data_IF_299041641601
#
_entry.id   IF_299041641601
#
_cell.length_a   1.000
_cell.length_b   1.000
_cell.length_c   1.000
_cell.angle_alpha   90.00
_cell.angle_beta   90.00
_cell.angle_gamma   90.00
#
_symmetry.space_group_name_H-M   'P 1'
#
loop_
_entity.id
_entity.type
_entity.pdbx_description
1 polymer ?
#
# COMPACT_ATOMS: atom_id res chain seq x y z
N UNK A 1 20.81 -11.18 14.89
CA UNK A 1 20.17 -11.35 13.84
C UNK A 1 19.11 -10.42 14.30
N UNK A 2 18.82 -9.25 13.54
CA UNK A 2 17.92 -8.20 13.21
C UNK A 2 16.99 -9.11 12.78
N UNK A 3 15.89 -9.83 13.87
CA UNK A 3 14.29 -10.23 13.18
C UNK A 3 14.22 -8.93 12.11
N UNK A 4 14.21 -9.30 10.60
CA UNK A 4 13.59 -8.41 9.95
C UNK A 4 12.17 -8.76 9.93
N UNK A 5 11.21 -7.74 10.35
CA UNK A 5 9.66 -8.09 10.47
C UNK A 5 9.58 -8.45 8.88
N UNK A 6 8.93 -9.44 8.83
CA UNK A 6 8.28 -10.06 7.40
C UNK A 6 7.50 -9.41 7.01
N UNK A 7 6.07 -9.35 5.65
CA UNK A 7 5.23 -8.80 5.37
C UNK A 7 4.20 -9.46 6.16
N UNK A 8 4.03 -10.99 6.17
CA UNK A 8 3.09 -11.57 7.36
C UNK A 8 3.07 -10.43 8.12
N UNK A 9 3.78 -10.36 9.23
CA UNK A 9 3.85 -9.91 10.45
C UNK A 9 3.27 -8.42 10.56
N UNK A 10 3.76 -7.50 9.83
CA UNK A 10 3.07 -6.51 9.15
C UNK A 10 1.60 -6.56 9.42
N UNK A 11 0.74 -7.54 7.80
CA UNK A 11 -0.39 -8.29 7.55
C UNK A 11 -1.07 -8.40 9.12
N UNK A 12 -0.31 -8.59 10.58
CA UNK A 12 -1.19 -9.55 11.47
C UNK A 12 -1.35 -7.92 12.07
N UNK A 13 -0.32 -6.81 12.84
CA UNK A 13 -0.28 -5.97 13.10
C UNK A 13 -1.26 -5.18 12.74
N UNK A 14 -1.43 -4.96 11.29
CA UNK A 14 -2.67 -4.24 10.84
C UNK A 14 -4.22 -5.00 10.91
N UNK A 15 -4.12 -6.00 11.01
CA UNK A 15 -5.18 -6.45 11.47
C UNK A 15 -5.87 -6.22 12.88
N UNK A 16 -5.29 -6.12 13.87
CA UNK A 16 -5.18 -6.29 14.72
C UNK A 16 -5.52 -4.39 15.62
N UNK A 17 -4.77 -3.95 14.52
CA UNK A 17 -4.83 -2.37 14.57
C UNK A 17 -6.23 -2.60 13.85
N UNK A 18 -6.94 -2.55 13.05
CA UNK A 18 -8.43 -2.16 12.17
C UNK A 18 -9.65 -3.01 13.49
N UNK A 19 -9.42 -3.99 13.71
CA UNK A 19 -10.01 -4.45 15.27
C UNK A 19 -10.19 -3.57 15.97
N UNK A 20 -9.41 -3.04 17.03
CA UNK A 20 -9.13 -1.79 17.96
C UNK A 20 -9.14 -0.32 17.59
N UNK A 21 -9.01 0.04 16.36
CA UNK A 21 -9.33 1.61 16.34
C UNK A 21 -9.63 1.74 14.27
N UNK A 22 -10.54 0.90 13.78
CA UNK A 22 -11.03 1.36 12.12
C UNK A 22 -11.96 0.37 12.45
N UNK A 23 -13.02 -0.55 14.11
CA UNK A 23 -13.99 -0.94 13.75
C UNK A 23 -14.96 -0.65 12.75
N UNK A 24 -15.47 0.62 12.57
CA UNK A 24 -16.66 0.68 11.65
C UNK A 24 -16.61 0.46 10.11
N UNK A 25 -15.09 0.21 10.08
CA UNK A 25 -14.45 0.42 8.14
C UNK A 25 -14.37 -1.52 8.75
N UNK A 26 -14.34 -2.16 9.36
CA UNK A 26 -13.21 -3.79 10.24
C UNK A 26 -14.68 -4.66 9.68
N UNK A 27 -15.73 -3.99 10.30
CA UNK A 27 -17.37 -4.98 10.19
C UNK A 27 -18.45 -4.70 9.20
N UNK A 28 -17.59 -3.59 8.27
CA UNK A 28 -18.74 -4.02 7.07
C UNK A 28 -18.34 -5.13 5.98
N UNK A 29 -19.24 -5.84 5.30
CA UNK A 29 -19.49 -6.11 4.30
C UNK A 29 -18.20 -6.39 3.44
N UNK A 30 -16.88 -7.27 3.00
CA UNK A 30 -16.55 -7.49 2.01
C UNK A 30 -16.19 -6.68 0.58
N UNK A 31 -17.43 -6.42 -0.09
CA UNK A 31 -17.49 -5.73 -0.70
C UNK A 31 -17.33 -4.25 -0.58
N UNK A 32 -17.72 -3.75 0.57
CA UNK A 32 -17.73 -2.24 0.96
C UNK A 32 -16.43 -1.45 1.63
N UNK A 33 -15.91 -2.88 2.68
CA UNK A 33 -14.49 -2.98 2.83
C UNK A 33 -13.34 -2.59 1.31
N UNK A 34 -13.57 -3.27 0.49
CA UNK A 34 -12.74 -3.01 -0.76
C UNK A 34 -12.88 -1.80 -1.39
N UNK A 35 -14.65 -1.26 -1.70
CA UNK A 35 -14.68 0.08 -2.18
C UNK A 35 -14.09 1.33 -1.36
N UNK A 36 -14.06 0.92 -0.06
CA UNK A 36 -13.42 2.06 0.65
C UNK A 36 -11.66 1.84 0.42
N UNK A 37 -11.35 1.15 0.21
CA UNK A 37 -9.60 1.07 0.07
C UNK A 37 -9.22 1.34 -1.20
N UNK A 38 -10.37 1.04 -2.43
CA UNK A 38 -9.86 1.26 -2.89
C UNK A 38 -9.93 3.11 -3.51
N UNK A 39 -10.63 3.64 -3.09
CA UNK A 39 -11.18 5.26 -2.44
C UNK A 39 -9.83 6.17 -2.06
N UNK A 40 -9.36 4.97 -0.83
CA UNK A 40 -8.12 5.64 -0.15
C UNK A 40 -6.89 5.58 -1.12
N UNK A 41 -6.78 4.47 -2.36
CA UNK A 41 -5.54 4.56 -3.01
C UNK A 41 -5.64 5.48 -4.37
N UNK A 42 -7.16 5.98 -4.91
CA UNK A 42 -7.46 7.20 -5.71
C UNK A 42 -7.52 8.15 -5.67
N UNK A 43 -7.89 8.55 -3.75
CA UNK A 43 -7.51 9.82 -2.86
C UNK A 43 -5.37 9.97 -2.84
N UNK A 44 -5.08 9.16 -2.95
CA UNK A 44 -3.48 8.81 -2.44
C UNK A 44 -2.82 9.26 -4.19
N UNK A 45 -3.24 8.89 -5.13
CA UNK A 45 -2.99 9.13 -6.45
C UNK A 45 -3.04 10.51 -6.67
N UNK A 46 -4.35 11.15 -6.14
CA UNK A 46 -4.72 12.67 -6.65
C UNK A 46 -3.98 13.54 -5.00
N UNK A 47 -2.83 12.80 -4.49
CA UNK A 47 -1.79 13.35 -3.43
C UNK A 47 -0.38 13.92 -4.32
N UNK A 48 0.05 12.34 -5.06
CA UNK A 48 1.03 12.11 -5.74
C UNK A 48 0.84 13.08 -6.87
N UNK A 49 -0.33 13.91 -7.50
CA UNK A 49 -0.08 14.62 -8.79
C UNK A 49 -0.17 16.15 -8.41
N UNK A 50 0.49 16.19 -7.51
CA UNK A 50 0.35 17.93 -6.79
C UNK A 50 1.92 17.86 -6.84
N UNK A 51 1.63 19.77 -7.32
CA UNK A 51 2.92 20.64 -7.13
C UNK A 51 3.32 20.48 -5.39
N UNK A 52 4.71 20.66 -5.33
CA UNK A 52 5.28 20.71 -4.09
C UNK A 52 6.15 21.92 -4.33
N UNK A 53 6.07 23.22 -3.57
CA UNK A 53 6.59 24.69 -3.24
C UNK A 53 8.67 24.27 -3.07
N UNK A 54 8.66 22.82 -2.21
CA UNK A 54 10.12 22.97 -2.16
C UNK A 54 10.52 21.11 -2.14
N UNK A 55 11.30 20.79 -2.00
CA UNK A 55 12.24 19.36 -2.06
C UNK A 55 11.90 18.60 -0.41
N UNK A 56 11.49 19.27 0.71
CA UNK A 56 11.50 18.90 1.97
C UNK A 56 9.64 18.41 2.28
N UNK A 57 9.51 19.37 1.59
CA UNK A 57 7.99 19.16 1.89
C UNK A 57 7.12 18.24 0.76
N UNK A 58 7.89 17.79 -0.56
CA UNK A 58 7.36 16.43 -1.24
C UNK A 58 8.15 15.46 -0.51
N UNK A 59 9.33 15.38 -0.52
CA UNK A 59 9.50 14.28 0.59
C UNK A 59 8.52 13.90 1.71
N UNK A 60 8.68 14.95 2.62
CA UNK A 60 7.57 14.65 3.82
C UNK A 60 6.06 14.21 3.31
N UNK A 61 5.51 15.01 1.82
CA UNK A 61 4.32 14.37 1.24
C UNK A 61 4.34 13.01 0.58
N UNK A 62 5.42 12.29 0.22
CA UNK A 62 5.68 11.28 -0.40
C UNK A 62 5.91 9.87 0.98
N UNK A 63 6.69 10.26 1.58
CA UNK A 63 6.67 9.10 3.44
C UNK A 63 5.45 9.13 3.77
N UNK A 64 4.82 10.58 4.01
CA UNK A 64 3.09 10.43 4.47
C UNK A 64 2.13 9.26 3.99
N UNK A 65 2.46 9.52 2.49
CA UNK A 65 1.58 9.22 1.16
C UNK A 65 1.56 7.26 1.31
N UNK A 66 2.97 7.03 1.22
CA UNK A 66 3.65 6.03 1.55
C UNK A 66 3.63 4.89 2.59
N UNK A 67 3.10 5.39 3.62
CA UNK A 67 2.78 5.29 5.09
C UNK A 67 1.48 4.60 4.82
N UNK A 68 0.56 5.60 4.56
CA UNK A 68 -1.02 5.38 4.12
C UNK A 68 -1.44 4.55 3.21
N UNK A 69 -0.97 4.63 2.10
CA UNK A 69 -1.16 4.00 1.09
C UNK A 69 -0.44 2.30 1.85
N UNK A 70 0.53 1.76 2.19
CA UNK A 70 1.05 0.84 2.68
C UNK A 70 0.02 0.25 3.64
N UNK A 71 -0.31 0.80 4.45
CA UNK A 71 -1.69 0.57 5.79
C UNK A 71 -2.82 -0.39 5.14
N UNK A 72 -3.02 1.07 3.92
CA UNK A 72 -4.42 0.49 2.86
C UNK A 72 -3.82 -0.67 2.30
N UNK A 73 -2.89 -0.82 1.43
CA UNK A 73 -2.58 -2.23 1.08
C UNK A 73 -2.21 -3.26 2.18
N UNK A 74 -2.18 -3.13 3.20
CA UNK A 74 -2.28 -4.01 4.01
C UNK A 74 -3.72 -4.95 4.65
N UNK A 75 -4.59 -4.10 4.75
CA UNK A 75 -6.14 -3.83 5.20
C UNK A 75 -6.74 -5.04 4.03
N UNK A 76 -6.30 -4.22 3.03
CA UNK A 76 -7.00 -4.71 1.33
C UNK A 76 -6.27 -6.17 1.27
N UNK A 77 -5.25 -6.37 1.55
CA UNK A 77 -4.51 -8.30 1.46
C UNK A 77 -5.08 -8.74 2.24
N UNK A 78 -5.60 -8.45 3.64
CA UNK A 78 -5.96 -9.19 4.18
C UNK A 78 -7.33 -9.28 4.53
N UNK A 79 -8.30 -8.28 3.69
CA UNK A 79 -9.53 -8.40 3.27
C UNK A 79 -9.89 -9.55 2.41
N UNK A 80 -9.19 -9.72 0.73
CA UNK A 80 -9.31 -10.64 0.38
C UNK A 80 -7.99 -11.70 0.69
N UNK A 81 -7.81 -11.71 1.97
CA UNK A 81 -7.14 -12.71 2.62
C UNK A 81 -6.05 -13.72 1.77
N UNK A 82 -5.00 -12.60 1.56
CA UNK A 82 -3.70 -12.95 0.52
C UNK A 82 -2.44 -12.84 1.39
N UNK A 83 -1.84 -13.71 1.50
CA UNK A 83 -0.36 -13.83 1.75
C UNK A 83 0.54 -12.97 1.09
N UNK A 84 0.95 -11.51 1.65
CA UNK A 84 1.92 -10.61 0.68
C UNK A 84 3.03 -11.85 0.39
N UNK A 85 3.40 -12.61 1.22
CA UNK A 85 4.66 -13.08 0.83
C UNK A 85 4.62 -13.73 0.04
N UNK A 86 3.65 -14.63 -0.08
CA UNK A 86 3.53 -15.37 -1.01
C UNK A 86 3.19 -15.20 -2.20
N UNK A 87 2.38 -14.01 -2.53
CA UNK A 87 1.91 -13.36 -3.50
C UNK A 87 3.44 -12.79 -4.54
N UNK A 88 3.76 -11.92 -3.59
CA UNK A 88 5.15 -11.35 -4.56
C UNK A 88 6.09 -12.22 -4.92
N UNK A 89 6.52 -13.59 -4.18
CA UNK A 89 6.50 -14.34 -4.54
C UNK A 89 6.29 -15.20 -5.83
N UNK A 90 5.38 -15.11 -5.98
CA UNK A 90 4.78 -15.87 -6.97
C UNK A 90 4.23 -14.67 -8.10
N UNK A 91 4.26 -13.51 -8.01
CA UNK A 91 4.28 -12.72 -9.04
C UNK A 91 5.54 -12.24 -9.80
N UNK A 92 6.89 -12.04 -9.23
CA UNK A 92 8.16 -11.56 -9.59
C UNK A 92 8.93 -12.74 -9.28
N UNK A 93 8.96 -13.79 -9.04
CA UNK A 93 10.14 -14.84 -8.91
C UNK A 93 10.79 -14.61 -8.01
N UNK A 94 11.17 -13.97 -6.99
CA UNK A 94 11.74 -13.41 -6.12
C UNK A 94 11.40 -14.01 -4.56
N UNK A 95 12.54 -13.69 -3.76
CA UNK A 95 12.55 -14.40 -2.64
C UNK A 95 13.35 -13.43 -1.39
N UNK A 96 12.55 -13.36 -0.85
CA UNK A 96 13.40 -12.14 0.08
C UNK A 96 12.63 -12.17 2.07
N UNK A 97 13.55 -12.05 2.90
CA UNK A 97 12.72 -12.13 3.99
C UNK A 97 11.89 -11.29 4.78
N UNK A 98 12.34 -10.22 4.39
CA UNK A 98 11.88 -9.08 5.24
C UNK A 98 11.81 -7.66 4.75
N UNK A 99 11.22 -6.67 5.05
CA UNK A 99 10.55 -5.19 4.44
C UNK A 99 11.74 -4.58 3.40
N UNK A 100 12.69 -4.63 3.80
CA UNK A 100 13.67 -3.84 3.42
C UNK A 100 14.54 -4.75 2.12
N UNK A 101 14.62 -6.31 2.36
CA UNK A 101 15.07 -6.90 1.21
C UNK A 101 14.00 -7.05 0.28
N UNK A 102 12.60 -6.78 0.42
CA UNK A 102 11.76 -6.64 -0.74
C UNK A 102 12.11 -5.73 -1.42
N UNK A 103 12.48 -4.46 -0.76
CA UNK A 103 12.67 -3.01 -1.39
C UNK A 103 13.82 -3.39 -2.23
N UNK A 104 14.61 -3.92 -1.81
CA UNK A 104 16.06 -4.13 -2.57
C UNK A 104 15.90 -4.94 -3.52
N UNK A 105 15.49 -5.96 -3.69
CA UNK A 105 15.07 -6.84 -4.89
C UNK A 105 14.51 -6.57 -5.63
N UNK A 106 13.25 -5.86 -5.40
CA UNK A 106 12.39 -5.50 -6.78
C UNK A 106 12.81 -4.42 -6.84
N UNK A 107 13.41 -3.68 -6.66
CA UNK A 107 14.57 -2.41 -7.21
C UNK A 107 16.01 -2.31 -7.57
N UNK A 108 16.27 -3.37 -8.58
CA UNK A 108 18.12 -4.03 -8.46
C UNK A 108 18.83 -2.77 -9.26
N UNK A 109 18.05 -1.56 -9.61
CA UNK A 109 18.85 -0.56 -10.26
C UNK A 109 19.76 0.53 -8.99
N UNK A 110 21.24 0.77 -9.28
CA UNK A 110 21.57 1.67 -8.21
C UNK A 110 21.48 2.97 -8.22
N UNK A 111 20.75 3.41 -9.17
CA UNK A 111 20.37 4.79 -9.70
C UNK A 111 18.87 5.06 -8.97
N UNK A 112 18.79 5.69 -7.90
CA UNK A 112 18.08 6.04 -7.02
C UNK A 112 17.46 7.62 -7.69
N UNK A 113 15.98 7.85 -7.59
CA UNK A 113 15.47 8.63 -7.79
C UNK A 113 15.16 9.37 -7.15
N UNK A 114 15.07 10.78 -7.33
CA UNK A 114 15.15 12.13 -6.95
C UNK A 114 13.65 12.30 -6.62
N UNK A 115 13.51 13.08 -5.32
CA UNK A 115 12.01 13.31 -5.16
C UNK A 115 10.85 13.82 -5.78
N UNK A 116 11.25 14.48 -7.17
CA UNK A 116 10.27 14.62 -7.91
C UNK A 116 10.30 13.86 -9.39
N UNK A 117 11.08 12.68 -9.53
CA UNK A 117 10.99 11.89 -10.51
C UNK A 117 10.74 10.51 -9.64
N UNK A 118 10.58 10.50 -8.56
CA UNK A 118 9.91 9.43 -7.69
C UNK A 118 8.68 9.77 -7.17
N UNK A 119 8.38 11.03 -7.07
CA UNK A 119 6.64 11.77 -6.97
C UNK A 119 6.10 10.85 -8.50
N UNK A 120 6.77 11.60 -9.48
CA UNK A 120 5.89 11.59 -10.44
C UNK A 120 5.69 9.52 -11.14
N UNK A 121 6.86 9.18 -10.78
CA UNK A 121 7.25 7.79 -10.89
C UNK A 121 5.82 6.71 -10.13
N UNK A 122 6.00 7.12 -9.12
CA UNK A 122 4.66 6.40 -8.19
C UNK A 122 3.14 7.15 -8.47
N UNK A 123 3.54 8.07 -8.86
CA UNK A 123 2.03 8.46 -9.23
C UNK A 123 1.04 7.72 -10.32
N UNK A 124 2.28 7.67 -11.37
CA UNK A 124 1.91 6.51 -12.71
C UNK A 124 1.87 5.54 -12.36
N UNK A 125 2.41 5.05 -11.70
CA UNK A 125 2.77 3.14 -11.48
C UNK A 125 1.45 3.12 -10.56
N UNK A 126 1.06 4.54 -9.44
CA UNK A 126 0.01 4.27 -8.43
C UNK A 126 -1.92 4.09 -9.22
N UNK A 127 -1.69 5.25 -10.44
CA UNK A 127 -2.52 5.20 -11.29
C UNK A 127 -3.59 3.95 -11.66
N UNK A 128 -2.56 3.64 -12.51
CA UNK A 128 -3.47 2.39 -13.14
C UNK A 128 -3.71 1.15 -12.61
N UNK A 129 -3.55 0.85 -11.34
CA UNK A 129 -4.12 -0.16 -10.29
C UNK A 129 -5.06 0.57 -9.56
N UNK A 130 -5.39 1.53 -9.77
CA UNK A 130 -6.12 2.34 -8.58
C UNK A 130 -8.01 2.98 -9.40
N UNK A 131 -7.06 2.68 -10.83
CA UNK A 131 -8.27 2.85 -11.54
C UNK A 131 -9.01 1.47 -11.97
N UNK A 132 -8.03 0.50 -12.36
CA UNK A 132 -8.40 -1.07 -12.80
C UNK A 132 -9.27 -1.53 -11.85
N UNK A 133 -8.72 -1.49 -10.44
CA UNK A 133 -9.77 -1.36 -9.36
C UNK A 133 -11.03 -1.00 -9.10
N UNK A 134 -11.29 0.48 -9.74
CA UNK A 134 -12.11 1.35 -9.24
C UNK A 134 -13.61 0.45 -10.38
N UNK A 135 -12.88 0.72 -11.70
CA UNK A 135 -13.47 -0.07 -12.86
C UNK A 135 -13.92 -1.65 -12.41
N UNK A 136 -13.52 -2.54 -11.42
CA UNK A 136 -13.74 -3.63 -10.87
C UNK A 136 -14.78 -3.50 -9.80
N UNK A 137 -14.61 -2.83 -8.84
CA UNK A 137 -15.94 -2.20 -8.50
C UNK A 137 -16.96 -1.44 -8.90
N UNK A 138 -17.00 -0.94 -9.93
CA UNK A 138 -17.84 -0.51 -10.39
C UNK A 138 -18.69 -1.51 -11.23
N UNK A 139 -18.04 -3.02 -11.69
CA UNK A 139 -18.76 -3.94 -12.77
C UNK A 139 -19.47 -4.50 -11.52
N UNK A 140 -18.61 -4.63 -10.06
CA UNK A 140 -19.66 -5.71 -8.99
C UNK A 140 -20.66 -5.11 -9.35
N UNK A 141 -20.55 -3.45 -8.77
CA UNK A 141 -22.03 -2.85 -8.89
C UNK A 141 -23.20 -3.11 -9.49
N UNK A 142 -22.74 -3.43 -10.91
CA UNK A 142 -23.58 -3.60 -11.85
C UNK A 142 -23.71 -4.81 -12.28
N UNK A 143 -22.90 -5.76 -11.55
CA UNK A 143 -23.17 -7.71 -12.18
C UNK A 143 -22.78 -7.93 -12.91
N UNK A 144 -21.28 -7.26 -13.97
CA UNK A 144 -21.03 -7.73 -15.05
C UNK A 144 -20.20 -8.78 -15.54
N UNK A 145 -20.04 -9.36 -16.29
CA UNK A 145 -19.12 -10.58 -16.25
C UNK A 145 -17.71 -9.96 -15.98
N UNK A 146 -17.14 -9.54 -15.17
CA UNK A 146 -15.75 -8.90 -14.85
C UNK A 146 -15.27 -10.81 -13.10
N UNK A 147 -14.06 -10.91 -13.54
CA UNK A 147 -13.31 -11.31 -12.73
C UNK A 147 -12.75 -10.24 -11.56
N UNK A 148 -13.76 -9.36 -10.75
CA UNK A 148 -13.47 -8.52 -9.80
C UNK A 148 -12.32 -8.87 -8.98
N UNK A 149 -12.60 -9.96 -8.18
CA UNK A 149 -11.66 -10.82 -7.65
C UNK A 149 -9.98 -10.76 -7.55
N UNK A 150 -9.77 -11.30 -8.64
CA UNK A 150 -8.68 -11.77 -9.13
C UNK A 150 -8.18 -10.20 -9.21
N UNK A 151 -8.67 -9.48 -10.37
CA UNK A 151 -8.09 -7.71 -10.56
C UNK A 151 -8.03 -7.01 -9.26
N UNK A 152 -8.85 -7.11 -8.04
CA UNK A 152 -8.63 -6.63 -6.54
C UNK A 152 -7.25 -7.01 -5.64
N UNK A 153 -7.34 -8.75 -6.36
CA UNK A 153 -6.00 -9.38 -5.58
C UNK A 153 -4.61 -8.69 -6.29
N UNK A 154 -4.58 -8.64 -7.72
CA UNK A 154 -3.40 -8.89 -8.27
C UNK A 154 -2.90 -6.84 -7.83
N UNK A 155 -3.89 -6.17 -8.43
CA UNK A 155 -3.65 -4.78 -7.93
C UNK A 155 -3.41 -4.05 -6.78
N UNK A 156 -3.81 -5.30 -6.22
CA UNK A 156 -3.40 -4.81 -4.30
C UNK A 156 -1.66 -5.26 -4.29
N UNK A 157 -1.70 -6.02 -4.82
CA UNK A 157 -0.40 -6.97 -4.53
C UNK A 157 0.98 -6.08 -5.62
N UNK A 158 0.69 -5.27 -7.20
CA UNK A 158 1.18 -4.36 -7.61
C UNK A 158 1.36 -3.33 -6.66
N UNK A 159 0.10 -2.56 -6.28
CA UNK A 159 0.57 -1.34 -5.30
C UNK A 159 1.34 -1.64 -4.52
N UNK A 160 1.44 -2.33 -3.37
CA UNK A 160 2.83 -2.88 -2.08
C UNK A 160 3.79 -2.95 -2.54
N UNK A 161 3.82 -3.57 -4.41
CA UNK A 161 5.34 -4.15 -5.07
C UNK A 161 6.05 -2.68 -4.98
N UNK A 162 5.17 -1.38 -5.64
CA UNK A 162 5.30 -0.19 -5.88
C UNK A 162 5.69 1.08 -4.53
N UNK A 163 4.89 0.38 -3.51
CA UNK A 163 5.18 1.25 -2.34
C UNK A 163 6.92 0.70 -1.72
N UNK A 164 7.02 -0.40 -2.15
CA UNK A 164 8.29 -1.20 -1.23
C UNK A 164 9.57 -0.26 -2.02
N UNK A 165 9.06 -0.58 -3.80
CA UNK A 165 10.39 0.47 -4.24
C UNK A 165 10.59 1.71 -4.77
N UNK A 166 9.23 2.42 -3.82
CA UNK A 166 9.49 3.72 -3.37
C UNK A 166 10.07 4.29 -1.75
N UNK A 167 9.92 3.01 -1.15
CA UNK A 167 10.80 3.18 0.03
C UNK A 167 12.32 2.95 -0.14
N UNK A 168 12.47 1.87 -0.74
CA UNK A 168 13.92 2.02 -0.84
C UNK A 168 14.40 3.23 -1.75
N UNK A 169 13.89 3.86 -3.07
CA UNK A 169 14.33 5.16 -3.24
C UNK A 169 14.06 5.94 -2.17
N UNK A 170 13.46 6.29 -1.29
CA UNK A 170 13.17 6.94 -0.48
C UNK A 170 14.58 6.96 0.53
N UNK A 171 15.12 5.75 0.27
CA UNK A 171 16.15 5.25 1.74
C UNK A 171 15.16 5.44 3.08
N UNK A 172 13.95 5.36 3.07
CA UNK A 172 13.38 5.53 4.57
C UNK A 172 13.28 3.89 4.90
N UNK A 173 12.96 3.81 6.35
CA UNK A 173 13.03 2.90 7.27
C UNK A 173 11.53 2.71 7.46
N UNK A 174 10.66 1.58 6.26
CA UNK A 174 9.50 1.50 6.22
C UNK A 174 8.82 0.71 7.43
N UNK A 175 9.68 0.14 8.32
CA UNK A 175 8.45 -0.39 9.24
C UNK A 175 8.24 0.69 10.34
N UNK A 176 9.38 1.84 10.64
CA UNK A 176 9.73 2.57 11.82
C UNK A 176 8.68 3.77 11.12
N UNK A 177 7.97 4.17 9.93
CA UNK A 177 7.37 4.72 9.17
C UNK A 177 6.17 4.47 9.55
N UNK A 178 6.00 3.66 9.92
CA UNK A 178 4.69 2.32 9.60
C UNK A 178 4.11 2.37 11.03
N UNK A 179 4.80 2.35 12.07
CA UNK A 179 5.02 2.20 13.50
C UNK A 179 4.56 3.62 14.05
N UNK A 180 5.10 4.88 13.66
CA UNK A 180 4.79 5.96 14.00
C UNK A 180 3.63 6.21 13.41
N UNK A 181 2.83 5.98 12.03
CA UNK A 181 1.57 5.68 11.38
C UNK A 181 0.47 5.64 12.09
N UNK A 182 0.58 4.17 12.27
CA UNK A 182 -0.48 3.08 13.46
C UNK A 182 0.07 4.16 14.79
N UNK A 183 0.61 4.84 15.63
CA UNK A 183 0.34 5.30 16.98
C UNK A 183 -0.71 6.69 16.82
N UNK A 184 0.06 7.45 15.51
CA UNK A 184 -1.23 8.69 15.17
C UNK A 184 -2.07 8.44 15.21
N UNK A 185 -2.65 7.33 14.28
CA UNK A 185 -3.95 7.07 14.10
C UNK A 185 -4.85 6.35 15.50
N UNK A 186 -3.86 5.43 16.25
CA UNK A 186 -4.32 5.09 17.51
C UNK A 186 -4.67 6.34 18.87
N UNK A 187 -4.12 7.07 18.22
CA UNK A 187 -4.16 8.55 19.55
C UNK A 187 -5.39 9.71 18.86
N UNK A 188 -5.58 9.56 17.48
CA UNK A 188 -6.73 10.17 17.17
C UNK A 188 -7.73 9.18 17.26
N UNK A 189 -7.71 8.16 17.55
CA UNK A 189 -9.17 7.07 17.21
C UNK A 189 -9.72 7.57 19.18
N UNK A 190 -10.99 8.32 18.85
CA UNK A 190 -12.14 8.40 20.27
C UNK A 190 -11.92 6.93 20.80
N UNK A 191 -11.52 6.17 21.61
CA UNK A 191 -11.67 5.20 22.67
C UNK A 191 -13.52 4.72 23.34
#
# INVERSE_FOLDING_TARGET
>A
MSDSTGLLDLQKRQQEHDKGHHRDIFTLPYPDRMNHYVLHFSKYVGRMSRDYADDDMRIQQIEKTLADSFIVGLAAANTLNLNLQSELEGMFGLEADGVSEWGEALNPTDDVMDSEELQDWLFERMASPAGRMANAMESLDHMEPMNTREVLEEETVEIVSDLLIAAENLGTDLEQILDDRWTEIEEESIL
#
